data_IF_366057928156
#
_entry.id   IF_366057928156
#
_cell.length_a   1.000
_cell.length_b   1.000
_cell.length_c   1.000
_cell.angle_alpha   90.00
_cell.angle_beta   90.00
_cell.angle_gamma   90.00
#
_symmetry.space_group_name_H-M   'P 1'
#
loop_
_entity.id
_entity.type
_entity.pdbx_description
1 polymer ?
#
# COMPACT_ATOMS: atom_id res chain seq x y z
N UNK A 1 9.56 11.66 30.45
CA UNK A 1 9.20 11.09 29.86
C UNK A 1 9.93 10.05 28.49
N UNK A 2 10.47 8.82 28.62
CA UNK A 2 11.46 8.68 27.23
C UNK A 2 10.48 8.19 26.49
N UNK A 3 10.91 8.81 25.25
CA UNK A 3 10.41 9.19 24.02
C UNK A 3 9.88 7.72 23.48
N UNK A 4 8.61 7.59 22.35
CA UNK A 4 7.84 6.77 22.17
C UNK A 4 7.80 7.21 20.24
N UNK A 5 8.28 5.81 20.09
CA UNK A 5 7.40 5.73 18.12
C UNK A 5 6.95 4.74 18.11
N UNK A 6 6.23 4.64 17.03
CA UNK A 6 5.36 3.42 16.38
C UNK A 6 6.00 3.86 14.95
N UNK A 7 6.16 2.70 14.07
CA UNK A 7 6.96 2.29 12.99
C UNK A 7 5.74 1.49 12.09
N UNK A 8 5.59 1.98 10.90
CA UNK A 8 4.29 0.74 10.40
C UNK A 8 5.09 0.65 9.11
N UNK A 9 5.59 -0.55 8.39
CA UNK A 9 5.71 -0.95 7.11
C UNK A 9 4.87 -1.28 6.54
N UNK A 10 4.42 -0.86 5.45
CA UNK A 10 3.65 -1.23 4.17
C UNK A 10 3.80 -1.70 2.95
N UNK A 11 3.57 -2.55 2.29
CA UNK A 11 4.42 -3.59 1.69
C UNK A 11 3.27 -3.97 0.35
N UNK A 12 3.80 -3.18 -0.71
CA UNK A 12 2.47 -3.26 -2.12
C UNK A 12 3.31 -4.46 -3.30
N UNK A 13 2.87 -5.52 -3.14
CA UNK A 13 3.36 -6.94 -4.16
C UNK A 13 3.08 -6.70 -5.85
N UNK A 14 4.09 -7.39 -6.52
CA UNK A 14 3.93 -7.00 -7.67
C UNK A 14 2.22 -7.98 -8.02
N UNK A 15 1.86 -7.70 -9.63
CA UNK A 15 0.86 -8.33 -10.16
C UNK A 15 1.04 -9.84 -10.03
N UNK A 16 0.07 -10.26 -9.99
CA UNK A 16 0.10 -12.03 -9.73
C UNK A 16 0.39 -12.57 -8.70
N UNK A 17 1.54 -11.20 -7.32
CA UNK A 17 2.03 -12.00 -5.93
C UNK A 17 0.88 -11.80 -5.40
N UNK A 18 1.03 -13.00 -4.55
CA UNK A 18 0.22 -13.10 -3.00
C UNK A 18 0.68 -14.07 -2.54
N UNK A 19 0.90 -13.56 -1.04
CA UNK A 19 2.01 -14.30 -0.14
C UNK A 19 0.91 -15.30 0.52
N UNK A 20 -0.22 -15.50 0.67
CA UNK A 20 -0.74 -17.13 1.04
C UNK A 20 -0.91 -17.45 -0.40
N UNK A 21 -0.94 -17.17 -1.14
CA UNK A 21 -1.14 -18.36 -2.69
C UNK A 21 0.94 -19.14 -2.72
N UNK A 22 1.65 -17.76 -2.42
CA UNK A 22 3.25 -18.01 -3.23
C UNK A 22 3.76 -18.65 -2.18
N UNK A 23 3.41 -18.59 -1.18
CA UNK A 23 3.90 -19.63 0.21
C UNK A 23 3.62 -21.12 0.01
N UNK A 24 3.08 -21.39 -0.58
CA UNK A 24 2.09 -22.93 -0.80
C UNK A 24 3.15 -23.18 -1.59
N UNK A 25 3.37 -22.57 -2.46
CA UNK A 25 4.45 -22.80 -3.99
C UNK A 25 5.66 -22.57 -3.80
N UNK A 26 6.39 -21.93 -2.13
CA UNK A 26 7.76 -21.36 -2.33
C UNK A 26 7.96 -20.53 -3.35
N UNK A 27 7.42 -19.64 -4.07
CA UNK A 27 7.35 -18.93 -5.20
C UNK A 27 7.13 -17.28 -4.65
N UNK A 28 7.57 -16.83 -3.17
CA UNK A 28 7.01 -15.62 -2.32
C UNK A 28 8.10 -14.85 -3.07
N UNK A 29 7.02 -13.79 -3.66
CA UNK A 29 8.57 -11.88 -3.92
C UNK A 29 9.04 -11.57 -2.86
N UNK A 30 10.37 -10.92 -3.39
CA UNK A 30 10.94 -9.92 -2.56
C UNK A 30 10.10 -9.19 -1.22
N UNK A 31 9.26 -8.62 -1.81
CA UNK A 31 8.31 -7.91 -1.26
C UNK A 31 7.55 -8.61 0.30
N UNK A 32 7.06 -10.20 -0.24
CA UNK A 32 6.48 -10.75 0.55
C UNK A 32 7.26 -11.38 1.73
N UNK A 33 8.88 -11.30 1.69
CA UNK A 33 10.53 -11.71 1.97
C UNK A 33 10.27 -10.68 2.94
N UNK A 34 10.43 -9.47 2.52
CA UNK A 34 10.63 -8.18 3.22
C UNK A 34 9.54 -8.34 4.58
N UNK A 35 8.19 -7.99 4.28
CA UNK A 35 7.07 -8.17 5.40
C UNK A 35 6.99 -9.56 6.40
N UNK A 36 7.67 -10.99 5.85
CA UNK A 36 7.82 -11.43 6.62
C UNK A 36 8.91 -11.46 8.17
N UNK A 37 10.17 -10.84 7.49
CA UNK A 37 11.35 -10.69 7.98
C UNK A 37 10.58 -8.60 8.96
N UNK A 38 9.66 -8.04 8.40
CA UNK A 38 9.43 -7.00 9.26
C UNK A 38 8.72 -7.39 10.52
N UNK A 39 9.49 -6.65 11.83
CA UNK A 39 9.33 -6.78 12.98
C UNK A 39 7.57 -6.90 13.34
N UNK A 40 6.75 -7.62 13.82
CA UNK A 40 5.20 -6.92 14.42
C UNK A 40 5.01 -7.20 15.80
N UNK A 41 6.14 -6.18 16.66
CA UNK A 41 6.17 -6.01 17.94
C UNK A 41 5.10 -4.99 18.96
N UNK A 42 4.05 -4.78 17.87
CA UNK A 42 3.39 -3.59 18.41
C UNK A 42 2.09 -4.65 19.01
N UNK A 43 1.92 -5.69 18.32
CA UNK A 43 0.70 -6.06 18.80
C UNK A 43 0.83 -7.26 20.19
N UNK A 44 2.34 -7.72 19.83
CA UNK A 44 2.77 -7.95 21.54
C UNK A 44 2.92 -7.18 22.55
N UNK A 45 2.77 -5.93 22.37
CA UNK A 45 3.12 -4.84 23.44
C UNK A 45 4.25 -4.89 23.54
N UNK A 46 5.48 -5.29 22.54
CA UNK A 46 6.72 -5.40 22.69
C UNK A 46 7.32 -4.20 21.69
N UNK A 47 8.93 -3.82 22.13
CA UNK A 47 9.56 -3.05 21.41
C UNK A 47 11.00 -3.02 22.02
N UNK A 48 11.40 -2.27 20.60
CA UNK A 48 13.43 -1.95 20.34
C UNK A 48 13.53 -1.20 21.13
N UNK A 49 14.52 -0.90 21.89
CA UNK A 49 15.02 0.08 23.07
C UNK A 49 16.77 -0.25 22.79
N UNK A 50 17.45 0.92 22.21
CA UNK A 50 18.69 1.04 22.79
C UNK A 50 18.87 0.97 23.92
N UNK A 51 20.30 1.14 24.29
CA UNK A 51 21.27 0.94 25.66
C UNK A 51 20.86 2.29 26.49
N UNK A 52 20.51 3.68 26.03
CA UNK A 52 20.50 4.85 26.24
C UNK A 52 19.67 5.04 27.26
N UNK A 53 19.28 5.44 28.17
CA UNK A 53 18.68 6.55 28.70
C UNK A 53 17.90 7.37 27.96
N UNK A 54 18.43 8.13 26.92
CA UNK A 54 17.62 9.05 25.41
C UNK A 54 17.22 8.52 24.70
N UNK A 55 17.13 7.08 24.25
CA UNK A 55 16.46 6.47 23.39
C UNK A 55 15.06 6.36 23.51
N UNK A 56 14.10 6.04 22.26
CA UNK A 56 13.01 6.32 22.09
C UNK A 56 12.72 4.43 22.17
N UNK A 57 11.32 4.48 22.61
CA UNK A 57 10.92 3.02 22.87
C UNK A 57 10.34 3.09 21.24
N UNK A 58 10.43 1.78 20.38
CA UNK A 58 10.41 1.84 19.14
C UNK A 58 9.17 0.15 18.94
N UNK A 59 8.36 0.89 18.45
CA UNK A 59 7.16 -0.11 18.42
C UNK A 59 6.89 -0.13 16.99
N UNK A 60 7.33 -1.64 16.66
CA UNK A 60 6.62 -1.97 14.96
C UNK A 60 5.68 -2.55 15.11
N UNK A 61 5.24 -2.70 13.43
CA UNK A 61 4.10 -2.95 12.90
C UNK A 61 3.90 -3.50 11.30
N UNK A 62 3.35 -4.04 10.58
CA UNK A 62 3.14 -3.81 8.94
C UNK A 62 1.85 -4.39 8.36
N UNK A 63 1.90 -3.70 7.19
CA UNK A 63 0.46 -4.39 6.69
C UNK A 63 0.97 -4.63 5.27
N UNK A 64 0.52 -5.86 4.48
CA UNK A 64 0.74 -6.12 3.47
C UNK A 64 -0.53 -5.82 2.44
N UNK A 65 -0.23 -5.97 1.26
CA UNK A 65 -0.69 -5.33 -0.19
C UNK A 65 -0.81 -6.33 -0.93
N UNK A 66 -1.63 -7.02 -1.42
CA UNK A 66 -1.33 -8.67 -2.38
C UNK A 66 -1.27 -7.64 -3.71
N UNK A 67 -0.96 -8.10 -4.41
CA UNK A 67 -0.69 -7.69 -6.05
C UNK A 67 -1.79 -7.71 -6.97
N UNK A 68 -1.81 -7.05 -7.89
CA UNK A 68 -3.15 -6.58 -8.55
C UNK A 68 -3.79 -7.87 -9.08
N UNK A 69 -4.42 -8.60 -9.56
CA UNK A 69 -5.10 -9.84 -10.29
C UNK A 69 -5.06 -11.32 -9.02
N UNK A 70 -4.90 -10.90 -7.76
CA UNK A 70 -4.82 -11.93 -7.17
C UNK A 70 -5.65 -11.75 -5.65
N UNK A 71 -6.52 -12.48 -5.46
CA UNK A 71 -7.28 -12.95 -4.16
C UNK A 71 -6.68 -13.72 -2.89
N UNK A 72 -6.64 -13.42 -1.46
CA UNK A 72 -6.11 -14.52 -0.68
C UNK A 72 -7.21 -16.02 -0.76
N UNK A 73 -6.02 -17.24 -1.29
CA UNK A 73 -7.14 -18.23 -1.09
C UNK A 73 -8.02 -18.73 -2.68
N UNK A 74 -8.26 -17.80 -3.41
CA UNK A 74 -8.55 -17.83 -4.45
C UNK A 74 -8.31 -18.08 -5.91
N UNK A 75 -8.25 -18.66 -7.06
CA UNK A 75 -7.67 -18.77 -8.36
C UNK A 75 -7.13 -17.24 -8.62
N UNK A 76 -5.88 -17.01 -9.09
CA UNK A 76 -5.84 -15.89 -9.42
C UNK A 76 -6.78 -15.56 -10.87
N UNK A 77 -7.52 -14.56 -10.87
CA UNK A 77 -8.73 -13.83 -11.79
C UNK A 77 -7.53 -13.28 -12.99
N UNK A 78 -7.20 -13.98 -14.19
CA UNK A 78 -6.52 -13.79 -15.38
C UNK A 78 -7.09 -12.41 -15.85
N UNK A 79 -8.50 -11.91 -15.69
CA UNK A 79 -9.11 -11.00 -16.34
C UNK A 79 -8.49 -9.89 -15.12
N UNK A 80 -8.59 -9.50 -13.85
CA UNK A 80 -7.83 -8.60 -13.18
C UNK A 80 -6.24 -8.92 -13.18
N UNK A 81 -5.40 -9.56 -13.64
CA UNK A 81 -4.36 -9.78 -14.03
C UNK A 81 -3.57 -9.32 -15.25
N UNK A 82 -4.42 -9.17 -16.23
CA UNK A 82 -4.36 -8.53 -17.79
C UNK A 82 -5.36 -7.05 -17.86
N UNK A 83 -5.72 -6.44 -16.74
CA UNK A 83 -6.70 -5.70 -16.54
C UNK A 83 -6.19 -4.18 -15.77
N UNK A 84 -5.32 -4.76 -14.66
CA UNK A 84 -4.77 -3.44 -13.94
C UNK A 84 -5.98 -3.09 -12.76
N UNK A 85 -7.62 -4.03 -13.07
CA UNK A 85 -8.70 -3.31 -11.79
C UNK A 85 -8.17 -4.04 -10.52
N UNK A 86 -8.16 -3.06 -9.59
CA UNK A 86 -8.29 -3.28 -8.52
C UNK A 86 -7.32 -2.50 -7.42
N UNK A 87 -6.53 -1.55 -8.32
CA UNK A 87 -5.58 -0.57 -7.36
C UNK A 87 -5.74 0.34 -6.50
N UNK A 88 -7.46 1.00 -6.82
CA UNK A 88 -7.79 1.53 -5.48
C UNK A 88 -8.12 1.01 -4.59
N UNK A 89 -8.99 -0.28 -4.25
CA UNK A 89 -9.06 -0.42 -3.50
C UNK A 89 -7.84 -0.69 -2.78
N UNK A 90 -7.37 -1.42 -3.02
CA UNK A 90 -6.13 -1.92 -2.52
C UNK A 90 -5.10 -0.50 -1.88
N UNK A 91 -5.20 0.31 -2.55
CA UNK A 91 -5.00 2.13 -2.13
C UNK A 91 -6.13 2.29 -0.31
N UNK A 92 -7.20 2.03 -0.63
CA UNK A 92 -8.03 2.28 0.18
C UNK A 92 -8.07 1.56 1.44
N UNK A 93 -8.23 0.34 1.44
CA UNK A 93 -6.84 -0.49 2.03
C UNK A 93 -6.16 -0.47 2.86
N UNK A 94 -5.49 0.30 2.53
CA UNK A 94 -4.13 0.56 3.17
C UNK A 94 -4.06 1.94 3.60
N UNK A 95 -4.60 2.66 3.30
CA UNK A 95 -5.02 4.14 3.80
C UNK A 95 -6.17 3.75 5.32
N UNK A 96 -6.94 2.81 5.34
CA UNK A 96 -8.05 2.83 5.63
C UNK A 96 -7.17 1.75 7.33
N UNK A 97 -6.58 1.11 7.14
CA UNK A 97 -5.22 0.32 7.94
C UNK A 97 -4.35 1.30 8.79
N UNK A 98 -4.16 2.16 7.80
CA UNK A 98 -3.17 3.25 8.45
C UNK A 98 -3.84 4.14 9.59
N UNK A 99 -4.82 4.41 9.27
CA UNK A 99 -5.84 5.32 9.64
C UNK A 99 -5.92 4.77 11.58
N UNK A 100 -6.72 3.34 11.50
CA UNK A 100 -7.06 2.34 12.61
C UNK A 100 -5.55 2.38 13.28
N UNK A 101 -4.32 2.16 12.75
CA UNK A 101 -3.08 2.44 13.68
C UNK A 101 -2.75 3.75 14.24
N UNK A 102 -3.13 5.05 13.27
CA UNK A 102 -2.94 5.76 13.99
C UNK A 102 -3.94 6.19 15.03
N UNK A 103 -5.20 5.62 15.43
CA UNK A 103 -5.95 5.99 16.40
C UNK A 103 -5.66 5.29 17.69
N UNK A 104 -4.82 4.31 16.91
CA UNK A 104 -4.14 3.06 18.34
C UNK A 104 -2.91 3.98 18.70
N UNK A 105 -2.20 4.42 18.28
CA UNK A 105 -0.95 5.15 18.57
C UNK A 105 -0.91 6.11 18.34
N UNK A 106 -1.87 7.45 19.15
CA UNK A 106 -2.04 8.54 19.22
C UNK A 106 -0.80 9.92 19.21
N UNK A 107 -0.94 10.89 18.50
CA UNK A 107 0.25 11.69 18.15
C UNK A 107 0.95 12.47 19.39
N UNK A 108 0.09 12.87 20.32
CA UNK A 108 0.18 12.87 22.05
C UNK A 108 0.92 12.14 22.70
N UNK A 109 1.14 10.97 22.12
CA UNK A 109 2.39 9.67 22.60
C UNK A 109 3.41 9.41 21.63
N UNK A 110 3.00 9.17 20.65
CA UNK A 110 3.94 8.51 19.46
C UNK A 110 3.93 9.13 18.34
N UNK A 111 5.48 9.29 18.23
CA UNK A 111 6.24 9.38 16.92
C UNK A 111 5.67 8.67 15.62
N UNK A 112 5.15 8.92 14.53
CA UNK A 112 4.65 7.76 13.28
C UNK A 112 5.02 8.19 12.34
N UNK A 113 5.92 7.01 12.18
CA UNK A 113 6.90 6.73 10.51
C UNK A 113 5.89 5.44 10.00
N UNK A 114 5.86 5.65 8.44
CA UNK A 114 5.69 5.30 7.49
C UNK A 114 7.25 4.42 6.95
N UNK A 115 7.19 3.17 6.71
CA UNK A 115 7.97 2.62 5.53
C UNK A 115 7.23 1.84 4.67
N UNK A 116 7.54 2.37 3.17
CA UNK A 116 6.85 1.75 2.12
C UNK A 116 7.98 0.98 1.32
N UNK A 117 6.86 -0.01 0.74
CA UNK A 117 7.74 -0.78 0.01
C UNK A 117 7.13 -1.43 -1.16
N UNK A 118 7.91 -1.56 -2.63
CA UNK A 118 6.74 -2.21 -3.50
C UNK A 118 7.37 -2.54 -5.01
N UNK A 119 6.79 -3.35 -5.08
CA UNK A 119 7.52 -4.11 -6.69
C UNK A 119 6.34 -3.96 -7.69
N UNK A 120 7.20 -4.05 -9.38
CA UNK A 120 6.20 -4.06 -10.19
C UNK A 120 5.21 -2.50 -10.47
N UNK A 121 4.00 -3.29 -10.40
CA UNK A 121 3.01 -2.47 -10.39
C UNK A 121 2.56 -1.98 -9.00
N UNK A 122 3.11 -2.75 -8.08
CA UNK A 122 2.76 -2.91 -6.45
C UNK A 122 3.31 -1.22 -6.20
N UNK A 123 4.99 -1.56 -6.81
CA UNK A 123 5.66 0.23 -6.60
C UNK A 123 4.73 1.85 -7.39
N UNK A 124 4.07 1.00 -8.46
CA UNK A 124 3.26 2.06 -8.39
C UNK A 124 2.49 1.97 -7.65
N UNK A 125 1.33 1.63 -7.10
CA UNK A 125 0.58 1.44 -5.92
C UNK A 125 1.15 2.08 -4.43
N UNK A 126 2.41 1.87 -4.18
CA UNK A 126 3.22 2.59 -3.17
C UNK A 126 3.19 4.19 -3.70
N UNK A 127 3.67 4.86 -4.79
CA UNK A 127 3.68 6.45 -4.98
C UNK A 127 2.11 6.41 -4.65
N UNK A 128 1.26 6.06 -5.38
CA UNK A 128 0.33 6.51 -4.81
C UNK A 128 -0.40 6.82 -3.54
N UNK A 129 -0.47 5.49 -3.28
CA UNK A 129 -0.32 5.36 -1.50
C UNK A 129 0.11 6.52 -0.80
N UNK A 130 1.50 6.45 -1.10
CA UNK A 130 2.21 8.06 -0.90
C UNK A 130 1.72 9.42 -1.01
N UNK A 131 1.52 9.64 -1.83
CA UNK A 131 0.95 10.93 -2.97
C UNK A 131 -0.64 11.01 -1.87
N UNK A 132 -1.56 9.76 -1.99
CA UNK A 132 -2.80 9.86 -1.34
C UNK A 132 -3.14 10.58 0.29
N UNK A 133 -1.73 10.26 1.07
CA UNK A 133 -1.58 9.89 2.25
C UNK A 133 -1.03 11.67 2.78
N UNK A 134 -0.69 12.10 1.45
CA UNK A 134 0.51 13.39 1.75
C UNK A 134 -1.11 13.91 1.21
N UNK A 135 -1.93 14.07 0.40
CA UNK A 135 -3.22 14.69 0.09
C UNK A 135 -3.93 15.06 1.29
N UNK A 136 -4.17 13.71 2.05
CA UNK A 136 -4.87 13.88 3.03
C UNK A 136 -4.63 14.22 4.61
N UNK A 137 -3.35 13.90 4.63
CA UNK A 137 -2.65 14.87 5.25
C UNK A 137 -2.66 16.78 5.42
N UNK A 138 -3.25 16.88 4.25
CA UNK A 138 -2.75 18.70 3.45
C UNK A 138 -4.33 19.22 4.40
N UNK A 139 -4.92 18.31 4.65
CA UNK A 139 -6.64 18.06 4.98
C UNK A 139 -6.98 17.98 6.66
N UNK A 140 -6.03 17.06 6.84
CA UNK A 140 -6.08 16.47 8.78
C UNK A 140 -4.65 16.02 8.44
N UNK A 141 -3.79 16.92 9.58
CA UNK A 141 -2.46 16.49 9.76
C UNK A 141 -2.54 15.04 10.14
N UNK A 142 -1.84 13.80 9.77
CA UNK A 142 -1.95 12.22 10.23
C UNK A 142 -0.09 12.89 11.36
N UNK A 143 -0.06 13.29 10.77
CA UNK A 143 1.66 13.56 10.89
C UNK A 143 2.01 12.97 11.69
N UNK A 144 2.11 11.90 10.19
CA UNK A 144 2.77 11.12 9.83
C UNK A 144 4.20 11.49 9.19
N UNK A 145 5.55 10.47 9.01
CA UNK A 145 6.44 11.12 8.31
C UNK A 145 7.19 9.71 7.45
N UNK A 146 7.04 9.67 6.16
CA UNK A 146 7.84 8.68 5.00
C UNK A 146 9.26 8.81 5.83
N UNK A 147 9.76 7.04 6.49
CA UNK A 147 11.15 7.05 6.50
C UNK A 147 11.75 6.68 6.10
N UNK A 148 11.17 5.43 4.86
CA UNK A 148 12.14 4.97 3.92
C UNK A 148 10.58 4.38 2.87
N UNK A 149 11.28 4.47 1.98
CA UNK A 149 10.40 4.12 0.31
C UNK A 149 11.45 2.89 -0.02
N UNK A 150 11.29 1.66 -0.83
CA UNK A 150 11.88 1.39 -0.89
C UNK A 150 11.14 0.48 -2.69
N UNK A 151 11.51 1.11 -3.46
CA UNK A 151 10.77 0.95 -5.04
C UNK A 151 11.79 -0.68 -5.77
N UNK A 152 11.20 -1.32 -6.09
CA UNK A 152 11.33 -2.51 -7.00
C UNK A 152 10.99 -2.40 -8.36
N UNK A 153 11.68 -2.39 -9.40
CA UNK A 153 11.58 -2.10 -10.99
C UNK A 153 9.95 -1.80 -10.94
N UNK A 154 9.53 -0.32 -11.28
CA UNK A 154 8.08 0.01 -11.39
C UNK A 154 7.80 0.50 -12.86
N UNK A 155 6.89 -0.48 -12.80
CA UNK A 155 5.68 -0.50 -13.73
C UNK A 155 4.72 0.16 -13.65
N UNK A 156 4.41 1.79 -14.34
CA UNK A 156 3.31 2.46 -14.10
C UNK A 156 2.46 1.96 -14.96
N UNK A 157 1.95 1.35 -15.59
CA UNK A 157 0.47 0.51 -16.52
C UNK A 157 -0.13 0.19 -15.70
N UNK A 158 -1.73 0.54 -15.54
CA UNK A 158 -2.62 0.19 -15.19
C UNK A 158 -3.33 0.14 -16.42
N UNK A 159 -4.21 -1.42 -16.45
CA UNK A 159 -5.06 -1.08 -17.65
C UNK A 159 -4.37 -2.03 -18.60
N UNK A 160 -4.10 -1.48 -19.87
CA UNK A 160 -3.72 -2.20 -20.78
C UNK A 160 -2.30 -2.13 -20.94
N UNK A 161 -1.39 -2.83 -21.17
CA UNK A 161 0.21 -2.24 -20.73
C UNK A 161 0.66 -2.12 -22.29
N UNK A 162 1.09 -0.89 -22.53
CA UNK A 162 1.58 -0.46 -23.33
C UNK A 162 1.25 1.09 -23.84
N UNK A 163 0.02 1.85 -22.79
CA UNK A 163 -0.95 2.54 -23.61
C UNK A 163 -0.01 3.91 -22.17
N UNK A 164 -0.57 5.43 -22.10
CA UNK A 164 0.20 6.00 -21.40
C UNK A 164 -1.45 6.44 -20.82
N UNK A 165 -2.51 5.68 -20.45
CA UNK A 165 -3.70 6.09 -19.08
C UNK A 165 -3.73 5.47 -18.06
N UNK A 166 -3.40 6.02 -17.26
CA UNK A 166 -3.96 5.26 -16.17
C UNK A 166 -4.51 6.30 -15.33
N UNK A 167 -5.99 5.58 -14.91
CA UNK A 167 -7.02 6.19 -14.12
C UNK A 167 -7.45 5.05 -13.20
N UNK A 168 -7.86 5.85 -12.21
CA UNK A 168 -8.50 5.09 -10.94
C UNK A 168 -10.15 5.82 -10.69
N UNK A 169 -10.42 4.88 -9.82
CA UNK A 169 -12.38 5.83 -10.08
C UNK A 169 -11.70 5.89 -8.49
N UNK A 170 -12.84 7.45 -8.29
CA UNK A 170 -12.99 7.84 -7.12
C UNK A 170 -13.56 7.23 -6.00
N UNK A 171 -14.30 6.35 -6.80
CA UNK A 171 -15.40 5.89 -5.47
C UNK A 171 -14.65 4.29 -4.87
N UNK A 172 -14.18 3.65 -5.85
CA UNK A 172 -13.64 2.76 -5.65
C UNK A 172 -14.61 1.20 -5.16
N UNK A 173 -14.94 1.19 -5.57
CA UNK A 173 -15.97 0.06 -5.58
C UNK A 173 -16.13 -0.70 -6.55
N UNK A 174 -16.43 -1.91 -6.74
CA UNK A 174 -16.08 -3.54 -7.67
C UNK A 174 -16.53 -3.31 -8.78
N UNK A 175 -17.79 -2.18 -8.73
CA UNK A 175 -18.90 -1.43 -10.07
C UNK A 175 -17.74 -0.58 -10.53
N UNK A 176 -17.60 -0.25 -10.00
CA UNK A 176 -16.49 1.48 -10.65
C UNK A 176 -15.52 1.03 -11.05
N UNK A 177 -14.50 0.11 -10.54
CA UNK A 177 -13.02 -0.56 -10.95
C UNK A 177 -13.52 -0.95 -12.80
N UNK A 178 -14.38 -1.81 -12.29
CA UNK A 178 -14.72 -2.68 -13.94
C UNK A 178 -14.74 -1.13 -14.96
N UNK A 179 -15.81 -0.80 -14.63
CA UNK A 179 -15.97 0.65 -15.70
C UNK A 179 -14.84 2.12 -15.62
N UNK A 180 -13.88 2.04 -14.81
CA UNK A 180 -12.99 2.58 -15.28
C UNK A 180 -12.03 2.17 -16.24
N UNK A 181 -11.78 0.71 -16.21
CA UNK A 181 -11.32 -0.16 -17.12
C UNK A 181 -11.72 -0.12 -18.48
N UNK A 182 -13.48 -0.26 -18.78
CA UNK A 182 -14.08 0.23 -20.07
C UNK A 182 -13.74 1.76 -20.31
N UNK A 183 -13.83 2.77 -19.53
CA UNK A 183 -13.79 3.92 -19.82
C UNK A 183 -12.43 3.97 -20.65
N UNK A 184 -11.29 3.60 -20.47
CA UNK A 184 -9.78 3.98 -20.75
C UNK A 184 -9.94 2.83 -22.23
N UNK A 185 -10.33 1.35 -22.23
CA UNK A 185 -10.65 0.93 -23.54
C UNK A 185 -11.06 1.57 -24.70
N UNK A 186 -12.20 2.41 -24.26
CA UNK A 186 -12.78 3.10 -25.46
C UNK A 186 -12.98 4.59 -25.19
N UNK A 187 -11.83 5.17 -24.69
CA UNK A 187 -12.21 6.38 -24.77
C UNK A 187 -11.50 7.10 -23.33
N UNK A 188 -11.75 8.31 -22.84
CA UNK A 188 -10.75 8.85 -21.41
C UNK A 188 -11.93 9.29 -20.49
N UNK A 189 -12.07 8.44 -19.75
CA UNK A 189 -13.41 8.34 -19.07
C UNK A 189 -13.44 9.43 -18.11
N UNK A 190 -14.63 9.91 -17.67
CA UNK A 190 -15.07 11.24 -17.18
C UNK A 190 -14.57 12.10 -15.96
N UNK A 191 -13.47 12.84 -15.96
CA UNK A 191 -12.85 12.97 -14.42
C UNK A 191 -13.97 13.64 -13.30
N UNK A 192 -15.38 13.48 -13.71
CA UNK A 192 -16.00 13.33 -12.32
C UNK A 192 -16.32 11.94 -11.63
N UNK A 193 -15.98 10.91 -12.18
CA UNK A 193 -15.74 9.59 -11.93
C UNK A 193 -14.57 8.92 -11.45
N UNK A 194 -13.22 9.17 -11.96
CA UNK A 194 -11.89 8.86 -12.66
C UNK A 194 -10.98 10.18 -12.18
N UNK A 195 -9.98 9.53 -11.52
CA UNK A 195 -8.30 10.35 -11.29
C UNK A 195 -7.39 10.18 -11.79
N UNK A 196 -6.31 10.55 -12.19
CA UNK A 196 -5.45 9.43 -12.64
C UNK A 196 -4.73 9.13 -11.19
N UNK A 197 -3.81 8.17 -11.75
CA UNK A 197 -2.67 7.56 -10.87
C UNK A 197 -1.72 8.44 -10.25
N UNK A 198 -1.77 9.02 -9.09
CA UNK A 198 -0.76 10.08 -8.52
C UNK A 198 0.57 9.14 -8.13
N UNK A 199 1.18 9.28 -9.36
CA UNK A 199 2.76 8.15 -9.56
C UNK A 199 3.24 9.60 -9.31
N UNK A 200 3.72 10.97 -9.58
CA UNK A 200 4.65 12.06 -9.28
C UNK A 200 5.30 12.19 -7.92
#
# INVERSE_FOLDING_TARGET
MTCKVFCVGVFFDGTGNNLVNDEKLSQTSNIARLYRLYPKLAEKDAYIIGNKVTECRIYLDSIYIEGIGTKDNESDSGWEQGTGSGGAKRINRAVKEIRALRAKFPKNEYKFYIDVFGFSRGAALARDFINTIITYELDKPLYSSFKFIGLFDTVGSFGKAGDDKNYKPIDANEGSEGKALWGEIFGTPSSKKYEPYNLI
#
